data_IF_033223060131
#
_entry.id   IF_033223060131
#
_cell.length_a   1.000
_cell.length_b   1.000
_cell.length_c   1.000
_cell.angle_alpha   90.00
_cell.angle_beta   90.00
_cell.angle_gamma   90.00
#
_symmetry.space_group_name_H-M   'P 1'
#
loop_
_entity.id
_entity.type
_entity.pdbx_description
1 polymer ?
#
# COMPACT_ATOMS: atom_id res chain seq x y z
N UNK A 1 12.45 -3.80 -35.96
CA UNK A 1 12.20 -2.33 -35.90
C UNK A 1 10.28 -1.73 -35.82
N UNK A 2 9.78 -2.38 -36.47
CA UNK A 2 8.26 -1.83 -36.34
C UNK A 2 7.65 -1.95 -34.60
N UNK A 3 7.93 -3.66 -34.05
CA UNK A 3 7.50 -3.53 -33.02
C UNK A 3 8.53 -2.70 -32.01
N UNK A 4 9.81 -3.05 -31.94
CA UNK A 4 10.32 -1.40 -31.07
C UNK A 4 10.01 -0.41 -31.30
N UNK A 5 9.16 0.20 -32.67
CA UNK A 5 8.75 1.36 -32.39
C UNK A 5 7.16 1.61 -31.38
N UNK A 6 6.67 0.00 -31.39
CA UNK A 6 5.30 -0.43 -30.68
C UNK A 6 5.59 0.38 -29.35
N UNK A 7 6.66 -0.62 -29.09
CA UNK A 7 6.99 -0.13 -27.39
C UNK A 7 7.41 0.49 -26.96
N UNK A 8 8.60 1.90 -27.53
CA UNK A 8 8.61 2.88 -27.45
C UNK A 8 7.71 3.75 -27.68
N UNK A 9 6.66 3.96 -28.46
CA UNK A 9 5.39 4.63 -28.62
C UNK A 9 4.75 4.48 -27.32
N UNK A 10 4.23 3.42 -26.88
CA UNK A 10 3.71 2.72 -25.71
C UNK A 10 4.15 3.27 -24.32
N UNK A 11 5.39 3.08 -24.40
CA UNK A 11 6.26 3.79 -23.22
C UNK A 11 6.08 5.41 -23.00
N UNK A 12 6.14 6.15 -24.30
CA UNK A 12 6.05 7.28 -23.84
C UNK A 12 4.66 8.10 -23.37
N UNK A 13 3.72 7.47 -23.99
CA UNK A 13 2.71 7.67 -23.51
C UNK A 13 2.07 6.94 -22.07
N UNK A 14 2.94 5.89 -21.68
CA UNK A 14 3.31 5.23 -20.48
C UNK A 14 3.44 6.46 -19.51
N UNK A 15 4.61 7.31 -19.35
CA UNK A 15 5.46 7.75 -19.47
C UNK A 15 4.85 9.12 -18.88
N UNK A 16 3.83 9.80 -20.01
CA UNK A 16 2.93 10.98 -20.07
C UNK A 16 2.02 10.89 -18.77
N UNK A 17 1.43 9.50 -19.29
CA UNK A 17 0.30 9.18 -17.85
C UNK A 17 0.83 9.10 -16.40
N UNK A 18 2.53 8.41 -15.74
CA UNK A 18 2.91 8.89 -14.79
C UNK A 18 2.95 9.77 -14.65
N UNK A 19 3.21 10.91 -15.27
CA UNK A 19 3.59 12.37 -14.72
C UNK A 19 2.43 13.12 -14.56
N UNK A 20 1.38 12.33 -14.73
CA UNK A 20 -0.46 12.96 -14.99
C UNK A 20 -0.47 14.23 -15.68
N UNK A 21 0.52 13.73 -16.21
CA UNK A 21 0.21 14.77 -18.03
C UNK A 21 -1.05 14.06 -18.88
N UNK A 22 -1.67 13.01 -18.94
CA UNK A 22 -2.61 12.80 -19.47
C UNK A 22 -3.66 11.62 -18.68
N UNK A 23 -4.57 11.66 -18.84
CA UNK A 23 -5.63 10.57 -17.93
C UNK A 23 -5.58 9.02 -18.37
N UNK A 24 -6.19 8.35 -17.53
CA UNK A 24 -6.25 6.37 -17.89
C UNK A 24 -7.29 6.60 -19.46
N UNK A 25 -8.24 7.52 -19.03
CA UNK A 25 -9.25 7.71 -20.37
C UNK A 25 -8.34 8.32 -21.39
N UNK A 26 -8.06 9.07 -21.53
CA UNK A 26 -7.15 9.29 -22.91
C UNK A 26 -6.24 8.13 -23.14
N UNK A 27 -5.33 8.07 -22.36
CA UNK A 27 -4.06 7.14 -22.74
C UNK A 27 -5.18 5.78 -23.33
N UNK A 28 -6.06 5.20 -22.70
CA UNK A 28 -6.66 3.72 -23.43
C UNK A 28 -7.06 4.47 -24.78
N UNK A 29 -7.86 5.77 -25.27
CA UNK A 29 -8.13 6.10 -26.24
C UNK A 29 -6.69 6.40 -27.28
N UNK A 30 -5.78 6.86 -26.89
CA UNK A 30 -4.53 6.91 -27.83
C UNK A 30 -4.13 5.65 -27.93
N UNK A 31 -4.07 4.59 -27.60
CA UNK A 31 -3.79 2.98 -27.72
C UNK A 31 -5.09 2.64 -28.30
N UNK A 32 -6.00 3.07 -28.76
CA UNK A 32 -7.45 2.50 -29.33
C UNK A 32 -7.28 2.76 -30.82
N UNK A 33 -6.77 4.36 -31.25
CA UNK A 33 -6.74 5.10 -31.99
C UNK A 33 -5.63 4.60 -32.53
N UNK A 34 -4.29 3.86 -32.03
CA UNK A 34 -2.98 3.20 -32.71
C UNK A 34 -3.16 1.82 -33.11
N UNK A 35 -4.15 1.10 -32.53
CA UNK A 35 -4.64 -0.18 -32.83
C UNK A 35 -5.33 -0.04 -34.15
N UNK A 36 -6.64 0.93 -34.20
CA UNK A 36 -6.99 1.33 -35.45
C UNK A 36 -6.19 1.21 -36.81
N UNK A 37 -5.51 2.24 -36.40
CA UNK A 37 -4.73 2.85 -37.47
C UNK A 37 -3.76 1.29 -37.85
N UNK A 38 -2.85 0.69 -36.98
CA UNK A 38 -2.17 -0.24 -37.75
C UNK A 38 -2.72 -1.62 -38.45
N UNK A 39 -4.20 -1.66 -37.82
CA UNK A 39 -5.04 -2.38 -38.64
C UNK A 39 -5.97 -1.93 -40.09
N UNK A 40 -5.88 -0.67 -40.07
CA UNK A 40 -5.98 0.20 -41.45
C UNK A 40 -4.17 -0.65 -42.16
N UNK A 41 -3.45 -0.09 -41.78
CA UNK A 41 -2.09 -0.32 -42.44
C UNK A 41 -1.98 -2.06 -42.85
N UNK A 42 -2.37 -2.90 -41.48
CA UNK A 42 -2.44 -4.75 -42.20
C UNK A 42 -3.43 -4.83 -43.64
N UNK A 43 -4.70 -4.07 -43.26
CA UNK A 43 -5.56 -4.44 -44.25
C UNK A 43 -4.94 -3.88 -46.04
N UNK A 44 -4.26 -2.79 -45.97
CA UNK A 44 -3.77 -1.68 -47.51
C UNK A 44 -2.73 -2.63 -47.47
N UNK A 45 -1.56 -3.30 -46.97
CA UNK A 45 -0.44 -4.35 -47.57
C UNK A 45 -0.75 -5.81 -47.15
N UNK A 46 -2.26 -6.23 -47.64
CA UNK A 46 -2.36 -7.55 -47.02
C UNK A 46 -1.73 -8.26 -47.97
N UNK A 47 -1.14 -8.33 -49.04
CA UNK A 47 -0.75 -8.79 -50.52
C UNK A 47 0.84 -8.80 -49.94
N UNK A 48 1.25 -7.95 -49.55
CA UNK A 48 2.84 -8.03 -49.15
C UNK A 48 3.20 -8.88 -48.59
N UNK A 49 3.94 -9.54 -48.67
CA UNK A 49 4.36 -10.81 -46.91
C UNK A 49 5.19 -10.05 -46.32
N UNK A 50 6.65 -9.43 -46.40
CA UNK A 50 6.88 -8.98 -45.56
C UNK A 50 6.92 -7.98 -44.96
N UNK A 51 5.91 -6.69 -45.41
CA UNK A 51 5.22 -5.69 -44.52
C UNK A 51 4.02 -6.47 -43.72
N UNK A 52 3.65 -7.11 -44.30
CA UNK A 52 2.54 -7.52 -43.69
C UNK A 52 2.85 -8.43 -42.39
N UNK A 53 3.85 -9.23 -42.55
CA UNK A 53 4.25 -10.45 -40.81
C UNK A 53 4.57 -9.08 -39.67
N UNK A 54 5.65 -8.45 -39.89
CA UNK A 54 5.73 -7.12 -39.39
C UNK A 54 4.56 -6.17 -38.73
N UNK A 55 3.74 -6.14 -39.53
CA UNK A 55 2.91 -4.96 -39.25
C UNK A 55 1.73 -5.75 -38.31
N UNK A 56 1.56 -7.32 -38.46
CA UNK A 56 0.48 -8.33 -37.49
C UNK A 56 0.95 -8.08 -36.33
N UNK A 57 2.28 -8.14 -36.22
CA UNK A 57 2.93 -8.35 -34.99
C UNK A 57 3.29 -7.08 -34.07
N UNK A 58 2.59 -6.59 -34.97
CA UNK A 58 2.81 -5.28 -34.12
C UNK A 58 1.31 -4.76 -33.58
N UNK A 59 0.70 -5.07 -34.73
CA UNK A 59 -0.46 -4.75 -34.32
C UNK A 59 -1.17 -5.24 -32.94
N UNK A 60 -0.94 -6.97 -32.89
CA UNK A 60 -1.07 -7.80 -32.00
C UNK A 60 -0.18 -7.57 -30.96
N UNK A 61 0.50 -6.79 -30.48
CA UNK A 61 1.20 -6.30 -29.35
C UNK A 61 0.43 -5.49 -28.96
N UNK A 62 0.24 -4.23 -29.97
CA UNK A 62 -0.98 -3.17 -29.49
C UNK A 62 -1.93 -3.41 -29.26
N UNK A 63 -2.54 -4.12 -29.64
CA UNK A 63 -3.85 -5.25 -29.38
C UNK A 63 -3.42 -5.58 -27.86
N UNK A 64 -2.67 -6.89 -27.26
CA UNK A 64 -2.27 -7.10 -25.69
C UNK A 64 -2.30 -5.90 -24.84
N UNK A 65 -1.31 -4.75 -25.50
CA UNK A 65 -1.33 -3.49 -24.69
C UNK A 65 -2.65 -3.22 -24.48
N UNK A 66 -3.71 -2.66 -25.24
CA UNK A 66 -4.48 -1.91 -24.88
C UNK A 66 -5.44 -2.45 -24.21
N UNK A 67 -5.95 -4.19 -24.62
CA UNK A 67 -6.48 -5.33 -23.39
C UNK A 67 -5.83 -4.87 -22.00
N UNK A 68 -4.69 -5.04 -22.05
CA UNK A 68 -3.64 -4.92 -20.46
C UNK A 68 -4.54 -3.00 -20.12
N UNK A 69 -4.28 -2.17 -20.44
CA UNK A 69 -4.85 -1.38 -19.91
C UNK A 69 -6.10 -0.84 -20.12
N UNK A 70 -6.90 -1.37 -20.37
CA UNK A 70 -8.25 -1.27 -20.56
C UNK A 70 -8.91 -1.31 -19.11
N UNK A 71 -8.74 -1.72 -18.17
CA UNK A 71 -9.04 -1.79 -16.87
C UNK A 71 -8.86 -0.59 -16.33
N UNK A 72 -8.03 0.41 -16.58
CA UNK A 72 -7.89 1.94 -16.32
C UNK A 72 -8.96 2.72 -16.33
N UNK A 73 -9.84 2.58 -17.18
CA UNK A 73 -11.48 3.54 -16.95
C UNK A 73 -12.24 3.09 -15.98
N UNK A 74 -11.89 1.60 -15.17
CA UNK A 74 -12.62 2.04 -13.79
C UNK A 74 -12.14 2.70 -12.71
N UNK A 75 -10.66 2.97 -12.65
CA UNK A 75 -9.75 4.05 -11.50
C UNK A 75 -9.99 5.50 -12.06
N UNK A 76 -10.07 5.49 -13.00
CA UNK A 76 -10.27 7.26 -13.25
C UNK A 76 -11.29 7.83 -12.35
N UNK A 77 -12.33 7.29 -12.32
CA UNK A 77 -13.36 8.12 -12.08
C UNK A 77 -12.98 8.46 -10.23
N UNK A 78 -11.63 7.89 -9.51
CA UNK A 78 -11.44 7.91 -8.32
C UNK A 78 -10.37 9.45 -7.85
N UNK A 79 -10.82 10.42 -7.70
CA UNK A 79 -10.20 11.78 -7.80
C UNK A 79 -9.12 11.96 -6.26
N UNK A 80 -9.97 11.85 -5.46
CA UNK A 80 -9.63 12.03 -3.86
C UNK A 80 -9.68 11.06 -3.50
N UNK A 81 -8.65 11.08 -1.88
CA UNK A 81 -8.91 9.60 -1.13
C UNK A 81 -9.03 10.38 0.17
N UNK A 82 -9.75 10.24 1.26
CA UNK A 82 -9.45 10.87 2.75
C UNK A 82 -8.92 9.70 3.82
N UNK A 83 -8.28 9.56 4.56
CA UNK A 83 -7.51 9.07 5.32
C UNK A 83 -8.23 9.16 6.88
N UNK A 84 -8.89 8.27 7.26
CA UNK A 84 -9.33 8.23 8.81
C UNK A 84 -8.93 7.77 10.24
N UNK A 85 -9.34 8.19 11.01
CA UNK A 85 -9.00 7.87 12.28
C UNK A 85 -9.62 6.52 12.36
N UNK A 86 -8.69 5.58 12.73
CA UNK A 86 -8.85 4.22 13.49
C UNK A 86 -8.49 4.00 14.71
N UNK A 87 -8.87 3.84 15.96
CA UNK A 87 -8.48 3.45 17.11
C UNK A 87 -7.37 2.31 17.24
N UNK A 88 -6.10 2.18 17.36
CA UNK A 88 -5.10 1.85 18.12
C UNK A 88 -5.66 -0.16 18.77
N UNK A 89 -5.38 -0.43 17.80
CA UNK A 89 -5.87 -2.35 18.40
C UNK A 89 -4.88 -2.79 19.16
N UNK A 90 -5.22 -3.09 20.35
CA UNK A 90 -4.44 -4.21 21.11
C UNK A 90 -5.70 -5.60 20.84
N UNK A 91 -4.51 -6.27 19.87
CA UNK A 91 -5.38 -7.55 19.54
C UNK A 91 -4.65 -8.60 20.85
N UNK A 92 -3.81 -8.65 21.29
CA UNK A 92 -3.94 -9.62 22.28
C UNK A 92 -3.98 -8.64 23.68
N UNK A 93 -4.85 -8.78 24.44
CA UNK A 93 -5.28 -7.86 25.96
C UNK A 93 -4.19 -8.56 27.09
N UNK A 94 -3.96 -7.07 27.61
CA UNK A 94 -2.59 -7.33 28.25
C UNK A 94 -1.34 -7.21 27.91
N UNK A 95 -0.99 -7.32 26.48
CA UNK A 95 -0.05 -7.31 25.70
C UNK A 95 0.58 -6.00 25.69
N UNK A 96 -0.06 -4.54 25.85
CA UNK A 96 0.29 -3.34 25.78
C UNK A 96 0.92 -2.78 24.36
N UNK A 97 0.87 -3.93 23.53
CA UNK A 97 0.99 -4.23 21.99
C UNK A 97 -0.05 -3.19 21.33
N UNK A 98 -0.15 -1.82 20.82
CA UNK A 98 -1.32 -1.33 20.03
C UNK A 98 -0.78 -0.86 18.41
N UNK A 99 -1.86 -1.89 17.65
CA UNK A 99 -1.57 -2.08 16.13
C UNK A 99 -1.76 -0.73 15.55
N UNK A 100 -1.39 -0.15 14.53
CA UNK A 100 -1.62 1.22 14.11
C UNK A 100 -2.73 1.30 12.35
N UNK A 101 -3.58 1.27 12.29
CA UNK A 101 -4.07 1.14 11.52
C UNK A 101 -5.07 2.61 10.67
N UNK A 102 -5.04 2.44 9.43
CA UNK A 102 -5.47 3.55 8.85
C UNK A 102 -6.39 3.48 7.83
N UNK A 103 -8.05 3.93 8.15
CA UNK A 103 -9.00 3.30 7.45
C UNK A 103 -8.98 4.34 6.15
N UNK A 104 -9.08 4.25 4.34
CA UNK A 104 -9.22 4.87 3.45
C UNK A 104 -10.56 5.34 2.79
N UNK A 105 -11.09 6.16 2.38
CA UNK A 105 -11.99 5.93 1.72
C UNK A 105 -11.64 6.66 0.60
N UNK A 106 -12.31 6.10 -0.67
CA UNK A 106 -12.11 6.81 -2.01
C UNK A 106 -13.11 7.60 -2.47
N UNK A 107 -13.33 8.80 -3.16
CA UNK A 107 -13.84 9.66 -3.21
C UNK A 107 -13.98 9.55 -5.08
N UNK A 108 -15.04 10.01 -5.35
CA UNK A 108 -15.07 9.47 -6.59
C UNK A 108 -16.10 11.07 -7.24
N UNK A 109 -15.39 10.96 -8.56
CA UNK A 109 -15.59 12.73 -9.67
C UNK A 109 -15.65 13.94 -8.99
N UNK A 110 -14.98 14.05 -7.63
CA UNK A 110 -14.83 15.51 -6.52
C UNK A 110 -13.92 16.05 -7.71
N UNK A 111 -14.42 17.57 -7.77
CA UNK A 111 -13.45 18.24 -8.79
C UNK A 111 -12.44 18.89 -7.51
N UNK A 112 -12.22 18.99 -6.86
CA UNK A 112 -11.34 19.77 -5.48
C UNK A 112 -11.63 19.42 -4.02
N UNK A 113 -10.81 19.20 -3.03
CA UNK A 113 -10.82 18.85 -1.55
C UNK A 113 -11.72 20.01 -0.95
N UNK A 114 -12.51 20.78 -1.57
CA UNK A 114 -13.18 21.31 -0.86
C UNK A 114 -14.76 20.52 -0.36
N UNK A 115 -15.10 19.60 -1.96
CA UNK A 115 -16.15 18.87 -1.85
C UNK A 115 -16.05 18.02 -1.03
N UNK A 116 -14.83 17.43 -1.07
CA UNK A 116 -14.65 15.85 -0.29
C UNK A 116 -14.90 16.60 1.07
N UNK A 117 -13.86 17.71 1.60
CA UNK A 117 -14.76 18.09 2.53
C UNK A 117 -16.30 18.43 3.34
N UNK A 118 -16.98 18.79 2.20
CA UNK A 118 -18.25 19.00 2.72
C UNK A 118 -19.15 18.00 2.79
N UNK A 119 -18.79 16.63 1.64
CA UNK A 119 -19.07 15.48 1.77
C UNK A 119 -19.02 14.55 2.94
N UNK A 120 -17.88 14.71 3.53
CA UNK A 120 -17.31 14.30 4.69
C UNK A 120 -17.54 14.58 6.06
N UNK A 121 -18.28 16.18 6.43
CA UNK A 121 -19.01 16.79 7.05
C UNK A 121 -20.50 16.56 7.18
N UNK A 122 -20.98 16.44 5.93
CA UNK A 122 -22.54 15.97 6.05
C UNK A 122 -22.93 14.44 6.43
N UNK A 123 -21.36 13.82 6.22
CA UNK A 123 -21.79 12.45 6.45
C UNK A 123 -21.49 12.24 8.24
N UNK A 124 -20.89 13.16 9.01
CA UNK A 124 -20.16 13.35 10.21
C UNK A 124 -19.16 12.35 10.39
N UNK A 125 -18.28 12.34 9.23
CA UNK A 125 -17.48 11.53 8.85
C UNK A 125 -15.45 12.31 9.23
N UNK A 126 -15.39 11.94 10.51
CA UNK A 126 -14.06 12.56 10.65
C UNK A 126 -12.74 11.92 9.85
N UNK A 127 -11.92 13.03 9.41
CA UNK A 127 -10.46 12.69 8.56
C UNK A 127 -9.64 13.09 9.53
N UNK A 128 -8.69 12.17 8.68
CA UNK A 128 -6.87 12.96 9.04
C UNK A 128 -6.27 13.79 8.24
N UNK A 129 -6.43 13.04 7.07
CA UNK A 129 -5.82 14.06 5.56
C UNK A 129 -6.84 13.80 4.15
N UNK A 130 -6.68 14.37 3.07
CA UNK A 130 -6.98 14.57 2.04
C UNK A 130 -6.16 14.40 1.04
N UNK A 131 -6.08 13.70 0.35
CA UNK A 131 -4.73 13.39 -0.94
C UNK A 131 -5.55 13.68 -2.17
N UNK A 132 -4.87 14.25 -2.96
CA UNK A 132 -5.35 13.71 -4.55
C UNK A 132 -4.87 12.41 -4.99
N UNK A 133 -5.65 11.30 -5.26
CA UNK A 133 -5.22 10.26 -5.82
C UNK A 133 -4.46 10.38 -7.39
N UNK A 134 -3.17 9.96 -7.96
CA UNK A 134 -2.50 10.31 -8.46
C UNK A 134 -2.57 9.17 -10.06
N UNK A 135 -2.32 9.47 -11.21
CA UNK A 135 -2.39 8.61 -12.35
C UNK A 135 -1.19 6.64 -11.55
N UNK A 136 -0.17 6.96 -10.74
CA UNK A 136 0.75 5.87 -10.26
C UNK A 136 -0.47 5.17 -9.10
N UNK A 137 -0.75 5.77 -8.30
CA UNK A 137 -1.70 4.81 -7.77
C UNK A 137 -3.06 4.40 -8.06
N UNK A 138 -3.72 4.64 -9.44
CA UNK A 138 -4.66 4.36 -9.87
C UNK A 138 -4.35 2.72 -10.65
N UNK A 139 -2.79 3.37 -11.14
CA UNK A 139 -2.32 2.18 -11.76
C UNK A 139 -1.63 0.83 -10.97
N UNK A 140 -1.19 1.35 -9.89
CA UNK A 140 -0.64 0.42 -8.59
C UNK A 140 -2.55 -0.33 -8.38
N UNK A 141 -2.88 0.35 -8.06
CA UNK A 141 -4.99 -0.52 -7.50
C UNK A 141 -5.21 -1.46 -8.87
N UNK A 142 -4.93 -0.94 -10.31
CA UNK A 142 -5.59 -1.72 -11.54
C UNK A 142 -4.87 -3.13 -11.71
N UNK A 143 -3.22 -2.66 -11.48
CA UNK A 143 -2.12 -4.29 -11.34
C UNK A 143 -2.57 -4.63 -10.15
N UNK A 144 -2.83 -4.25 -8.80
CA UNK A 144 -3.03 -5.14 -7.93
C UNK A 144 -4.61 -6.08 -7.91
N UNK A 145 -5.24 -5.42 -8.98
CA UNK A 145 -6.77 -6.20 -9.02
C UNK A 145 -6.64 -6.97 -10.00
N UNK A 146 -6.01 -7.09 -11.16
CA UNK A 146 -5.11 -8.04 -12.06
C UNK A 146 -4.52 -8.88 -11.48
N UNK A 147 -3.83 -9.30 -10.74
CA UNK A 147 -3.16 -10.00 -9.95
C UNK A 147 -4.11 -11.07 -9.41
N UNK A 148 -4.87 -10.43 -8.26
CA UNK A 148 -6.11 -10.93 -7.65
C UNK A 148 -7.24 -11.74 -8.66
N UNK A 149 -7.41 -11.32 -10.11
CA UNK A 149 -8.40 -11.85 -11.06
C UNK A 149 -7.24 -12.98 -11.31
N UNK A 150 -6.02 -12.94 -11.44
CA UNK A 150 -5.42 -14.08 -12.07
C UNK A 150 -5.34 -14.97 -10.97
N UNK A 151 -5.55 -14.84 -9.89
CA UNK A 151 -4.87 -15.56 -8.41
C UNK A 151 -3.52 -15.62 -8.59
N UNK A 152 -2.42 -14.64 -9.03
CA UNK A 152 -1.19 -14.53 -9.25
C UNK A 152 -1.27 -13.97 -7.79
N UNK A 153 -0.19 -14.41 -6.62
CA UNK A 153 0.19 -13.82 -5.42
C UNK A 153 -0.87 -13.65 -4.45
N UNK A 154 0.14 -14.20 -3.36
CA UNK A 154 -0.92 -13.70 -2.21
C UNK A 154 -1.34 -12.56 -1.97
N UNK A 155 -2.15 -12.08 -1.29
CA UNK A 155 -2.81 -10.75 -1.04
C UNK A 155 -1.44 -9.83 0.24
N UNK A 156 -1.57 -8.96 -0.16
CA UNK A 156 -0.76 -8.52 1.09
C UNK A 156 -0.83 -8.61 2.59
N UNK A 157 -1.83 -9.06 2.79
CA UNK A 157 -2.08 -9.32 4.44
C UNK A 157 -1.81 -11.17 4.62
N UNK A 158 -1.88 -11.52 3.43
CA UNK A 158 -2.03 -13.48 3.67
C UNK A 158 -0.30 -13.29 3.40
N UNK A 159 0.42 -12.75 2.94
CA UNK A 159 1.82 -12.80 2.75
C UNK A 159 2.59 -12.54 4.44
N UNK A 160 1.96 -11.01 4.73
CA UNK A 160 2.51 -10.85 6.08
C UNK A 160 2.02 -11.91 7.49
N UNK A 161 1.09 -12.72 6.92
CA UNK A 161 0.49 -13.75 7.95
C UNK A 161 1.15 -14.97 7.79
N UNK A 162 1.98 -15.12 6.98
CA UNK A 162 2.64 -16.20 6.53
C UNK A 162 4.22 -15.81 7.23
N UNK A 163 4.87 -14.62 6.95
CA UNK A 163 6.03 -13.98 7.58
C UNK A 163 6.18 -14.04 8.74
N UNK A 164 5.03 -13.34 9.84
CA UNK A 164 4.72 -13.75 10.95
C UNK A 164 4.71 -15.12 11.73
N UNK A 165 3.94 -15.86 10.85
CA UNK A 165 3.92 -17.36 10.85
C UNK A 165 5.57 -17.75 10.91
N UNK A 166 6.14 -17.63 10.05
CA UNK A 166 7.15 -18.34 9.99
C UNK A 166 8.57 -18.19 10.54
N UNK A 167 8.29 -16.35 11.08
CA UNK A 167 8.86 -16.22 12.56
C UNK A 167 8.71 -16.34 13.56
N UNK A 168 7.80 -16.71 13.83
CA UNK A 168 7.41 -17.38 15.38
C UNK A 168 7.18 -18.80 15.51
N UNK A 169 7.12 -19.56 14.35
CA UNK A 169 7.39 -21.18 14.14
C UNK A 169 6.23 -21.44 13.93
N UNK A 170 6.03 -22.64 13.58
CA UNK A 170 4.42 -22.80 12.96
C UNK A 170 3.19 -23.50 14.06
N UNK A 171 4.09 -23.83 15.45
CA UNK A 171 3.37 -24.75 16.10
C UNK A 171 2.28 -24.34 17.05
N UNK A 172 1.87 -23.10 17.45
CA UNK A 172 0.82 -22.59 18.56
C UNK A 172 -0.46 -22.21 17.92
N UNK A 173 -1.65 -23.02 18.13
CA UNK A 173 -2.81 -23.04 17.83
C UNK A 173 -3.51 -21.73 18.05
N UNK A 174 -3.27 -21.10 19.15
CA UNK A 174 -3.43 -19.95 19.70
C UNK A 174 -3.26 -18.54 18.65
N UNK A 175 -1.45 -18.68 18.49
CA UNK A 175 -1.35 -17.96 17.29
C UNK A 175 -1.75 -17.69 15.76
N UNK A 176 -2.21 -19.26 15.24
CA UNK A 176 -2.54 -18.94 13.90
C UNK A 176 -4.30 -18.74 14.10
N UNK A 177 -5.32 -18.62 15.00
CA UNK A 177 -6.21 -18.66 15.21
C UNK A 177 -6.41 -16.72 15.72
N UNK A 178 -5.30 -16.19 16.37
CA UNK A 178 -4.81 -14.61 16.48
C UNK A 178 -4.51 -13.79 15.15
N UNK A 179 -3.25 -14.56 14.14
CA UNK A 179 -3.40 -14.40 12.79
C UNK A 179 -4.13 -14.23 11.73
N UNK A 180 -4.90 -14.95 12.00
CA UNK A 180 -6.38 -15.20 11.09
C UNK A 180 -7.45 -14.38 11.55
N UNK A 181 -7.45 -13.41 12.45
CA UNK A 181 -8.72 -12.56 12.64
C UNK A 181 -8.98 -11.62 11.61
N UNK A 182 -10.26 -11.25 11.69
CA UNK A 182 -11.25 -10.42 10.39
C UNK A 182 -10.41 -8.72 10.77
N UNK A 183 -10.42 -8.24 12.05
CA UNK A 183 -9.47 -7.41 12.45
C UNK A 183 -8.49 -6.69 12.24
N UNK A 184 -8.00 -7.36 11.57
CA UNK A 184 -6.53 -7.05 11.29
C UNK A 184 -6.75 -6.72 9.48
N UNK A 185 -6.41 -5.37 9.79
CA UNK A 185 -6.42 -4.39 8.21
C UNK A 185 -4.98 -3.86 7.97
N UNK A 186 -4.51 -4.60 7.22
CA UNK A 186 -3.25 -4.29 5.80
C UNK A 186 -1.61 -4.73 6.25
N UNK A 187 -0.89 -4.98 5.82
CA UNK A 187 0.36 -5.66 5.92
C UNK A 187 1.50 -4.94 6.59
N UNK A 188 1.38 -3.70 6.91
CA UNK A 188 1.98 -2.88 8.08
C UNK A 188 2.09 -3.51 9.60
N UNK A 189 1.08 -4.59 10.16
CA UNK A 189 0.55 -4.98 11.42
C UNK A 189 1.71 -5.71 11.47
N UNK A 190 2.57 -6.08 10.73
CA UNK A 190 3.37 -7.58 10.88
C UNK A 190 4.36 -7.23 12.35
N UNK A 191 5.43 -6.59 12.28
CA UNK A 191 5.79 -6.50 13.57
C UNK A 191 5.56 -6.26 15.04
N UNK A 192 4.32 -5.60 14.72
CA UNK A 192 3.21 -5.49 15.95
C UNK A 192 2.76 -6.97 16.60
N UNK A 193 2.16 -7.86 15.08
CA UNK A 193 1.95 -8.53 15.58
C UNK A 193 2.68 -10.47 16.02
N UNK A 194 3.59 -10.17 15.54
CA UNK A 194 5.13 -10.90 15.49
C UNK A 194 5.96 -10.43 17.41
N UNK A 195 5.61 -9.11 17.88
CA UNK A 195 5.45 -8.83 19.41
C UNK A 195 4.70 -9.02 20.14
N UNK A 196 3.07 -8.93 19.56
CA UNK A 196 2.38 -10.04 20.56
C UNK A 196 2.63 -10.96 20.26
N UNK A 197 2.54 -12.19 19.26
CA UNK A 197 3.09 -13.33 19.70
C UNK A 197 4.49 -13.84 20.48
N UNK A 198 5.12 -12.93 20.35
CA UNK A 198 6.26 -13.33 21.61
C UNK A 198 5.67 -12.75 22.97
N UNK A 199 4.91 -11.83 23.19
CA UNK A 199 4.28 -11.32 24.23
C UNK A 199 3.40 -13.01 25.11
N UNK A 200 2.66 -13.74 23.95
CA UNK A 200 1.51 -14.51 23.95
C UNK A 200 2.76 -16.09 24.55
N UNK A 201 3.92 -15.66 23.95
CA UNK A 201 4.46 -17.08 24.53
C UNK A 201 5.33 -16.83 25.41
N UNK A 202 5.11 -15.90 26.21
CA UNK A 202 5.84 -15.32 27.52
C UNK A 202 7.44 -15.26 27.15
N UNK A 203 7.58 -14.74 25.86
CA UNK A 203 9.40 -14.85 25.06
C UNK A 203 9.81 -13.29 25.52
N UNK A 204 8.50 -12.29 26.02
CA UNK A 204 8.88 -10.75 25.66
C UNK A 204 7.84 -10.59 27.14
N UNK A 205 8.58 -9.77 28.31
CA UNK A 205 6.99 -9.40 28.93
C UNK A 205 7.04 -7.56 28.46
N UNK A 206 5.74 -6.99 29.02
CA UNK A 206 5.70 -5.78 28.28
C UNK A 206 4.34 -4.98 29.07
N UNK A 207 4.83 -3.94 30.14
CA UNK A 207 4.04 -3.36 31.41
C UNK A 207 4.03 -2.01 30.66
N UNK A 208 4.02 -1.62 29.21
CA UNK A 208 4.11 -0.40 28.85
C UNK A 208 2.69 -0.37 27.59
N UNK A 209 2.51 0.78 27.60
CA UNK A 209 1.72 1.03 25.80
C UNK A 209 2.25 1.74 25.13
N UNK A 210 2.58 0.67 24.18
CA UNK A 210 3.46 0.90 22.47
C UNK A 210 2.76 1.19 21.65
N UNK A 211 2.51 2.02 20.76
CA UNK A 211 2.42 1.25 19.76
C UNK A 211 2.98 1.44 18.78
N UNK A 212 2.84 0.68 17.83
CA UNK A 212 3.69 -0.05 16.44
C UNK A 212 3.31 0.06 15.44
N UNK A 213 4.25 0.13 14.35
CA UNK A 213 3.98 -0.06 12.95
C UNK A 213 5.01 -1.04 12.16
N UNK A 214 4.89 -1.68 11.49
CA UNK A 214 6.38 -2.28 10.79
C UNK A 214 5.58 -3.40 9.82
N UNK A 215 6.18 -3.55 8.62
CA UNK A 215 5.96 -5.13 7.75
C UNK A 215 7.31 -5.80 8.75
N UNK A 216 7.18 -7.24 8.82
CA UNK A 216 8.21 -7.83 8.72
C UNK A 216 8.74 -9.39 7.97
N UNK A 217 9.66 -9.33 7.90
CA UNK A 217 10.25 -10.91 6.76
C UNK A 217 9.92 -12.06 7.69
N UNK A 218 10.05 -13.34 7.44
CA UNK A 218 10.08 -14.36 7.74
C UNK A 218 11.57 -14.26 8.42
N UNK A 219 12.20 -13.65 8.67
CA UNK A 219 13.47 -13.55 9.19
C UNK A 219 13.39 -12.74 10.21
N UNK A 220 12.80 -12.02 10.58
CA UNK A 220 12.84 -11.05 11.37
C UNK A 220 13.02 -9.34 11.11
N UNK A 221 13.28 -9.48 9.69
CA UNK A 221 13.85 -7.68 9.63
C UNK A 221 12.37 -7.12 9.57
N UNK A 222 12.63 -5.60 9.82
CA UNK A 222 11.84 -4.89 9.96
C UNK A 222 11.65 -3.82 8.75
N UNK A 223 10.78 -4.12 7.68
CA UNK A 223 10.43 -3.33 6.43
C UNK A 223 9.80 -2.17 6.72
N UNK A 224 10.19 -1.34 5.86
CA UNK A 224 9.31 0.01 5.70
C UNK A 224 8.03 -0.05 5.71
N UNK A 225 6.79 0.77 5.93
CA UNK A 225 5.55 1.25 5.46
C UNK A 225 5.61 2.40 4.98
N UNK A 226 4.08 2.75 4.83
CA UNK A 226 3.99 3.66 3.76
C UNK A 226 2.78 4.89 4.80
N UNK A 227 2.20 5.81 4.50
CA UNK A 227 1.34 6.62 5.60
C UNK A 227 1.57 6.59 6.90
N UNK A 228 2.86 6.75 6.90
CA UNK A 228 3.96 6.83 8.65
C UNK A 228 2.72 8.51 9.15
N UNK A 229 3.02 9.45 8.74
CA UNK A 229 2.32 10.57 9.06
C UNK A 229 1.24 10.65 9.77
N UNK A 230 0.04 9.57 9.11
CA UNK A 230 -1.34 10.11 9.59
C UNK A 230 -1.45 9.10 10.93
N UNK A 231 -0.76 7.61 10.75
CA UNK A 231 -0.45 7.03 11.87
C UNK A 231 0.06 7.50 13.03
N UNK A 232 1.08 8.25 13.00
CA UNK A 232 2.24 9.20 14.01
C UNK A 232 0.78 9.97 14.49
N UNK A 233 -0.06 10.55 13.41
CA UNK A 233 -1.14 11.51 13.77
C UNK A 233 -2.52 10.65 15.11
N UNK A 234 -2.69 9.64 14.33
CA UNK A 234 -3.45 8.08 15.38
C UNK A 234 -3.16 8.25 16.68
N UNK A 235 -1.01 7.62 16.55
CA UNK A 235 -0.56 7.38 17.98
C UNK A 235 -0.69 8.41 18.80
N UNK A 236 -0.49 9.93 18.44
CA UNK A 236 -0.93 11.02 19.19
C UNK A 236 -2.00 11.30 19.43
N UNK A 237 -2.96 11.06 19.01
CA UNK A 237 -4.39 11.52 19.43
C UNK A 237 -5.04 10.49 20.14
N UNK A 238 -4.27 9.34 20.28
CA UNK A 238 -4.50 7.98 21.06
C UNK A 238 -4.33 8.20 22.60
N UNK A 239 -3.16 9.27 22.65
CA UNK A 239 -2.20 9.46 23.60
C UNK A 239 -1.36 8.73 24.12
N UNK A 240 -0.51 7.61 22.71
CA UNK A 240 0.98 6.99 23.28
C UNK A 240 2.22 8.22 23.10
N UNK A 241 3.06 7.50 24.23
CA UNK A 241 3.99 8.44 24.77
C UNK A 241 5.04 7.65 23.84
N UNK A 242 4.70 6.36 23.24
CA UNK A 242 6.15 5.54 22.53
C UNK A 242 5.48 4.84 21.48
N UNK A 243 6.57 5.23 20.39
CA UNK A 243 6.19 4.54 19.02
C UNK A 243 7.20 3.51 18.30
N UNK A 244 7.13 2.38 18.24
CA UNK A 244 7.94 1.77 17.13
C UNK A 244 7.55 1.60 15.55
N UNK A 245 8.49 1.86 15.09
CA UNK A 245 8.80 2.06 13.78
C UNK A 245 9.86 1.04 13.10
N UNK A 246 10.04 1.21 11.70
CA UNK A 246 10.99 0.66 10.82
C UNK A 246 11.73 1.66 10.71
N UNK A 247 13.23 1.27 11.10
CA UNK A 247 14.80 2.33 11.09
C UNK A 247 14.59 3.13 9.49
N UNK A 248 14.30 2.39 8.31
CA UNK A 248 14.07 2.88 6.81
C UNK A 248 13.23 3.86 6.89
N UNK A 249 11.80 4.45 7.87
CA UNK A 249 11.19 5.21 8.10
C UNK A 249 11.81 6.59 9.20
N UNK A 250 12.66 6.19 9.63
CA UNK A 250 13.00 7.34 10.70
C UNK A 250 13.61 8.68 10.22
N UNK A 251 13.72 8.97 9.35
CA UNK A 251 14.16 10.20 8.87
C UNK A 251 12.67 10.73 8.38
N UNK A 252 11.84 10.54 7.62
CA UNK A 252 10.54 10.68 7.48
C UNK A 252 9.89 10.82 9.08
N UNK A 253 9.88 9.98 9.48
CA UNK A 253 9.20 10.20 11.12
C UNK A 253 9.76 11.44 11.64
N UNK A 254 10.87 11.86 11.75
CA UNK A 254 11.55 13.10 12.43
C UNK A 254 11.20 14.36 11.59
N UNK A 255 10.79 14.00 10.77
CA UNK A 255 10.47 15.49 9.72
C UNK A 255 8.94 15.91 10.13
N UNK A 256 8.25 14.40 10.32
CA UNK A 256 7.29 14.50 10.43
C UNK A 256 6.60 14.93 11.99
N UNK A 257 7.67 14.89 12.97
CA UNK A 257 7.91 15.09 14.22
C UNK A 257 7.53 16.70 14.53
N UNK A 258 8.58 17.52 13.36
CA UNK A 258 9.05 18.75 13.64
C UNK A 258 7.75 19.30 12.65
N UNK A 259 7.39 18.87 11.52
CA UNK A 259 6.24 19.54 10.89
C UNK A 259 5.25 19.80 11.91
N UNK A 260 4.43 18.95 12.77
CA UNK A 260 3.29 18.26 13.55
C UNK A 260 3.10 18.19 14.78
N UNK A 261 4.58 18.48 14.95
CA UNK A 261 4.83 18.76 16.95
C UNK A 261 4.34 17.35 17.23
N UNK A 262 4.32 16.79 16.69
CA UNK A 262 4.04 15.07 18.05
C UNK A 262 4.98 15.09 18.89
N UNK A 263 4.37 14.56 19.82
CA UNK A 263 5.03 14.77 21.00
C UNK A 263 5.08 13.22 21.43
N UNK A 264 5.79 12.44 20.64
CA UNK A 264 5.65 10.68 21.13
C UNK A 264 7.40 10.65 20.92
N UNK A 265 8.59 9.88 21.82
CA UNK A 265 9.04 9.30 21.80
C UNK A 265 9.00 7.91 20.53
N UNK A 266 10.26 8.35 19.58
CA UNK A 266 9.87 7.70 18.46
C UNK A 266 11.27 6.20 18.37
N UNK A 267 10.94 5.01 18.13
CA UNK A 267 11.97 4.15 18.50
C UNK A 267 12.26 3.34 17.16
N UNK A 268 13.04 3.22 16.64
CA UNK A 268 13.18 2.78 15.11
C UNK A 268 13.60 1.51 15.58
N UNK A 269 13.61 0.48 14.39
CA UNK A 269 14.36 -0.81 14.45
C UNK A 269 14.31 -1.16 13.45
N UNK A 270 15.35 -2.05 12.87
CA UNK A 270 15.41 -2.63 11.86
C UNK A 270 15.41 -4.25 11.81
N UNK A 271 15.94 -4.86 13.13
CA UNK A 271 15.10 -6.14 13.34
C UNK A 271 14.69 -6.43 14.60
N UNK A 272 13.43 -7.48 14.49
CA UNK A 272 12.55 -7.42 15.77
C UNK A 272 13.30 -7.70 17.41
N UNK A 273 14.31 -8.93 17.01
CA UNK A 273 15.29 -8.66 18.16
C UNK A 273 15.79 -7.07 19.00
N UNK A 274 15.95 -6.06 18.30
CA UNK A 274 16.08 -4.84 18.42
C UNK A 274 15.15 -4.46 19.62
N UNK A 275 14.05 -4.95 18.66
CA UNK A 275 12.64 -4.35 19.19
C UNK A 275 12.30 -4.75 20.98
N UNK A 276 12.40 -6.19 20.85
CA UNK A 276 12.59 -6.79 22.14
C UNK A 276 13.45 -6.51 22.81
N UNK A 277 14.56 -5.86 22.52
CA UNK A 277 15.47 -5.70 23.61
C UNK A 277 15.12 -3.97 24.46
N UNK A 278 15.02 -3.50 23.24
CA UNK A 278 14.34 -1.88 23.39
C UNK A 278 13.06 -2.36 24.90
N UNK A 279 12.22 -2.78 24.74
CA UNK A 279 10.98 -3.05 25.32
C UNK A 279 11.44 -3.50 26.69
N UNK A 280 12.42 -4.36 26.79
CA UNK A 280 12.88 -4.90 27.81
C UNK A 280 13.95 -3.93 28.44
N UNK A 281 14.48 -2.87 28.20
CA UNK A 281 14.79 -1.88 28.64
C UNK A 281 14.31 -0.78 29.37
N UNK A 282 12.99 -0.59 28.24
CA UNK A 282 11.96 0.30 28.97
C UNK A 282 11.13 0.17 29.98
N UNK A 283 10.83 -1.04 30.04
CA UNK A 283 10.12 -1.89 31.49
C UNK A 283 11.26 -1.76 32.33
N UNK A 284 12.52 -2.00 32.55
CA UNK A 284 13.55 -1.77 33.50
C UNK A 284 13.23 -0.41 33.88
N UNK A 285 13.42 0.66 33.30
CA UNK A 285 13.37 1.86 33.68
C UNK A 285 12.10 2.16 34.47
N UNK A 286 10.69 1.36 34.20
CA UNK A 286 9.43 2.23 34.76
C UNK A 286 9.50 1.20 36.17
N UNK A 287 10.04 0.24 36.16
CA UNK A 287 10.04 -0.13 37.92
C UNK A 287 10.66 0.61 39.18
#
# INVERSE_FOLDING_TARGET
>A
MAVIITMIYYYIFLFLYFQDVISGVSFVVILLVSLITLSIVLIVYWKNRAIKRKVILSTSLMALLFCYELPLLFYDAYTHAAYRYTDPLEIYKDSGIYLLGVNRVNFQFTENKKAVIDLLNKQQMDYLNITKITNSDRYGSKNRQLLKWFHLGKSDIDQMRDNVKQFLGQEDGRINEFLNSDTIEGSSAGLGLALTGLVMRGDLQNDLKIAVTGAISETGDVLPIGILKEKMQIAEKAGFSLMVIPSANRKEALEIQKKLHVNIKILDVAQIDEAVLLINELNGKSK
#
